data_IF_052898515119
#
_entry.id   IF_052898515119
#
_cell.length_a   1.000
_cell.length_b   1.000
_cell.length_c   1.000
_cell.angle_alpha   90.00
_cell.angle_beta   90.00
_cell.angle_gamma   90.00
#
_symmetry.space_group_name_H-M   'P 1'
#
loop_
_entity.id
_entity.type
_entity.pdbx_description
1 polymer ?
#
# COMPACT_ATOMS: atom_id res chain seq x y z
N UNK A 1 -9.97 -21.83 67.45
CA UNK A 1 -10.01 -21.21 66.12
C UNK A 1 -8.85 -20.24 65.62
N UNK A 2 -8.00 -20.57 65.57
CA UNK A 2 -7.10 -19.86 64.89
C UNK A 2 -6.61 -20.85 63.70
N UNK A 3 -7.06 -21.77 63.05
CA UNK A 3 -6.22 -22.49 62.28
C UNK A 3 -6.74 -22.47 60.89
N UNK A 4 -8.05 -21.68 60.65
CA UNK A 4 -8.78 -21.00 59.55
C UNK A 4 -7.82 -19.72 59.21
N UNK A 5 -7.44 -19.22 59.33
CA UNK A 5 -7.44 -17.30 59.16
C UNK A 5 -5.98 -17.97 57.81
N UNK A 6 -4.53 -18.86 57.88
CA UNK A 6 -4.50 -19.34 56.91
C UNK A 6 -4.88 -19.51 55.78
N UNK A 7 -5.43 -20.17 55.68
CA UNK A 7 -6.50 -20.73 54.79
C UNK A 7 -7.15 -20.36 53.83
N UNK A 8 -7.83 -19.43 54.67
CA UNK A 8 -8.93 -18.24 53.88
C UNK A 8 -7.95 -17.04 53.20
N UNK A 9 -6.57 -16.37 53.81
CA UNK A 9 -5.69 -16.15 53.15
C UNK A 9 -5.44 -16.98 51.97
N UNK A 10 -4.70 -18.08 51.92
CA UNK A 10 -4.62 -18.79 50.88
C UNK A 10 -5.50 -19.02 49.91
N UNK A 11 -6.98 -18.95 50.42
CA UNK A 11 -7.74 -18.79 49.24
C UNK A 11 -8.67 -17.64 48.47
N UNK A 12 -8.30 -16.55 49.59
CA UNK A 12 -8.70 -15.34 48.63
C UNK A 12 -7.21 -14.89 47.79
N UNK A 13 -6.17 -15.56 48.12
CA UNK A 13 -5.13 -14.89 47.21
C UNK A 13 -5.11 -15.80 45.85
N UNK A 14 -5.52 -17.14 45.87
CA UNK A 14 -5.86 -17.93 44.85
C UNK A 14 -6.96 -17.64 44.41
N UNK A 15 -7.85 -16.79 44.50
CA UNK A 15 -9.41 -16.48 43.93
C UNK A 15 -8.96 -15.25 42.96
N UNK A 16 -7.89 -13.87 43.65
CA UNK A 16 -7.50 -12.93 43.54
C UNK A 16 -6.17 -13.29 41.87
N UNK A 17 -5.40 -14.16 42.15
CA UNK A 17 -4.99 -14.80 40.78
C UNK A 17 -5.58 -15.12 40.05
N UNK A 18 -6.86 -16.44 40.27
CA UNK A 18 -7.37 -16.40 39.11
C UNK A 18 -8.01 -15.51 38.16
N UNK A 19 -8.98 -14.70 39.08
CA UNK A 19 -8.88 -13.63 38.38
C UNK A 19 -8.39 -13.05 37.63
N UNK A 20 -7.43 -12.06 38.01
CA UNK A 20 -6.31 -11.81 37.11
C UNK A 20 -6.11 -12.68 36.08
N UNK A 21 -6.31 -13.85 35.81
CA UNK A 21 -5.58 -14.37 34.92
C UNK A 21 -7.08 -14.51 33.72
N UNK A 22 -8.02 -14.70 34.20
CA UNK A 22 -9.52 -14.19 33.33
C UNK A 22 -9.33 -13.64 33.41
N UNK A 23 -9.28 -12.02 33.67
CA UNK A 23 -8.80 -10.30 32.94
C UNK A 23 -8.27 -10.29 32.13
N UNK A 24 -6.82 -11.26 32.26
CA UNK A 24 -5.76 -11.04 30.97
C UNK A 24 -6.36 -11.56 29.84
N UNK A 25 -6.94 -13.29 30.15
CA UNK A 25 -8.09 -13.54 29.60
C UNK A 25 -8.66 -13.03 28.27
N UNK A 26 -9.23 -11.69 29.11
CA UNK A 26 -10.49 -11.35 28.40
C UNK A 26 -10.21 -10.11 27.86
N UNK A 27 -9.06 -9.22 28.51
CA UNK A 27 -8.19 -8.59 27.80
C UNK A 27 -7.55 -8.47 26.91
N UNK A 28 -7.11 -9.87 26.36
CA UNK A 28 -6.60 -10.43 25.00
C UNK A 28 -7.19 -10.66 23.90
N UNK A 29 -8.70 -11.56 24.31
CA UNK A 29 -9.75 -12.15 23.61
C UNK A 29 -10.81 -11.09 23.32
N UNK A 30 -11.32 -10.38 23.96
CA UNK A 30 -12.27 -9.48 23.15
C UNK A 30 -11.53 -7.84 23.26
N UNK A 31 -10.83 -7.25 24.44
CA UNK A 31 -10.59 -5.65 24.23
C UNK A 31 -9.21 -5.56 23.21
N UNK A 32 -8.32 -5.80 22.94
CA UNK A 32 -7.39 -5.70 22.19
C UNK A 32 -7.97 -5.88 20.59
N UNK A 33 -8.83 -6.94 19.78
CA UNK A 33 -9.27 -7.09 18.65
C UNK A 33 -10.25 -6.35 18.66
N UNK A 34 -11.46 -5.66 19.23
CA UNK A 34 -11.77 -4.37 19.54
C UNK A 34 -11.51 -3.28 19.13
N UNK A 35 -10.35 -2.41 19.93
CA UNK A 35 -9.06 -1.49 19.87
C UNK A 35 -8.62 -1.64 18.74
N UNK A 36 -8.20 -2.82 17.91
CA UNK A 36 -8.14 -2.91 16.66
C UNK A 36 -8.77 -2.59 15.44
N UNK A 37 -9.96 -3.03 15.60
CA UNK A 37 -11.18 -2.91 14.80
C UNK A 37 -11.56 -1.49 14.98
N UNK A 38 -11.53 -0.61 15.81
CA UNK A 38 -11.81 0.37 16.04
C UNK A 38 -11.21 1.53 15.26
N UNK A 39 -9.81 1.81 15.75
CA UNK A 39 -8.93 2.10 15.01
C UNK A 39 -8.51 2.09 13.25
N UNK A 40 -9.05 0.89 12.99
CA UNK A 40 -8.92 0.68 11.94
C UNK A 40 -10.28 1.41 11.27
N UNK A 41 -11.09 1.09 11.66
CA UNK A 41 -12.38 1.91 11.61
C UNK A 41 -12.35 3.67 11.65
N UNK A 42 -11.63 4.02 12.75
CA UNK A 42 -11.30 5.25 12.49
C UNK A 42 -10.51 5.49 11.19
N UNK A 43 -9.52 5.22 11.29
CA UNK A 43 -8.34 5.55 10.10
C UNK A 43 -9.10 5.30 8.55
N UNK A 44 -10.08 4.63 8.85
CA UNK A 44 -10.85 4.43 7.21
C UNK A 44 -11.83 5.43 7.55
N UNK A 45 -11.94 6.26 8.13
CA UNK A 45 -12.93 7.29 8.47
C UNK A 45 -14.77 6.81 8.04
N UNK A 46 -14.74 5.35 9.17
CA UNK A 46 -16.33 4.63 9.33
C UNK A 46 -16.44 4.47 7.59
N UNK A 47 -15.83 4.47 6.52
CA UNK A 47 -16.16 3.76 5.08
C UNK A 47 -16.02 1.98 5.74
N UNK A 48 -16.74 1.38 5.00
CA UNK A 48 -16.66 -0.33 5.34
C UNK A 48 -15.37 -0.57 4.43
N UNK A 49 -14.54 -1.73 5.38
CA UNK A 49 -13.55 -2.65 4.43
C UNK A 49 -13.65 -3.52 3.34
N UNK A 50 -13.16 -3.48 2.67
CA UNK A 50 -13.68 -5.03 1.79
C UNK A 50 -12.63 -6.10 1.67
N UNK A 51 -11.49 -5.55 2.65
CA UNK A 51 -10.72 -6.96 2.97
C UNK A 51 -9.96 -6.01 4.37
N UNK A 52 -10.19 -7.33 4.89
CA UNK A 52 -9.57 -6.30 6.25
C UNK A 52 -8.93 -7.76 7.12
N UNK A 53 -7.69 -8.06 7.90
CA UNK A 53 -6.97 -8.88 8.89
C UNK A 53 -6.53 -8.29 9.88
N UNK A 54 -6.86 -8.65 10.53
CA UNK A 54 -6.46 -8.69 12.08
C UNK A 54 -5.42 -9.14 13.09
N UNK A 55 -4.54 -8.97 13.58
CA UNK A 55 -3.40 -9.72 14.50
C UNK A 55 -3.50 -9.27 15.84
N UNK A 56 -4.10 -10.02 16.77
CA UNK A 56 -4.01 -9.38 18.01
C UNK A 56 -3.05 -9.61 18.87
N UNK A 57 -2.32 -10.86 18.68
CA UNK A 57 -1.25 -10.95 19.30
C UNK A 57 0.13 -9.79 18.92
N UNK A 58 0.26 -9.80 17.39
CA UNK A 58 1.30 -8.95 16.69
C UNK A 58 0.76 -7.30 17.19
N UNK A 59 -0.25 -7.14 17.25
CA UNK A 59 -0.99 -5.28 17.83
C UNK A 59 -0.51 -4.75 16.42
N UNK A 60 -0.92 -6.12 15.32
CA UNK A 60 -0.82 -5.39 13.95
C UNK A 60 -2.36 -5.50 13.54
N UNK A 61 -2.52 -4.79 12.31
CA UNK A 61 -3.63 -4.82 11.24
C UNK A 61 -4.07 -4.21 10.10
N UNK A 62 -4.42 -4.76 9.21
CA UNK A 62 -4.38 -4.28 7.94
C UNK A 62 -5.78 -4.31 7.74
N UNK A 63 -6.16 -3.27 6.56
CA UNK A 63 -7.55 -3.08 6.01
C UNK A 63 -7.40 -2.23 4.63
N UNK A 64 -8.40 -2.72 3.72
CA UNK A 64 -8.29 -1.81 1.89
C UNK A 64 -10.02 -1.68 1.80
N UNK A 65 -9.89 -0.81 1.88
CA UNK A 65 -11.16 0.37 1.43
C UNK A 65 -11.57 1.04 0.14
N UNK A 66 -12.18 0.31 -1.05
CA UNK A 66 -12.27 0.89 -2.12
C UNK A 66 -12.90 2.17 -2.22
N UNK A 67 -13.92 2.11 -1.50
CA UNK A 67 -14.91 3.15 -1.51
C UNK A 67 -13.92 4.75 -0.70
N UNK A 68 -13.06 4.14 0.35
CA UNK A 68 -12.58 5.56 0.72
C UNK A 68 -10.99 6.03 0.19
N UNK A 69 -10.75 5.01 -1.25
CA UNK A 69 -9.82 4.63 -1.53
C UNK A 69 -8.31 4.63 -0.87
N UNK A 70 -8.26 4.10 0.39
CA UNK A 70 -7.73 4.08 1.51
C UNK A 70 -7.09 2.43 1.87
N UNK A 71 -6.03 2.16 2.09
CA UNK A 71 -5.04 0.92 2.64
C UNK A 71 -4.56 1.88 3.95
N UNK A 72 -4.97 0.88 5.66
CA UNK A 72 -4.60 1.53 6.67
C UNK A 72 -3.89 0.12 7.14
N UNK A 73 -2.45 0.80 7.81
CA UNK A 73 -1.99 -0.78 7.98
C UNK A 73 -1.64 0.41 9.44
N UNK A 74 -1.82 -0.97 10.52
CA UNK A 74 -1.78 -0.70 12.04
C UNK A 74 -0.52 -1.52 12.57
N UNK A 75 0.56 -0.90 12.91
CA UNK A 75 1.68 -1.66 12.93
C UNK A 75 1.59 -1.44 14.70
N UNK A 76 2.39 -2.37 15.58
CA UNK A 76 2.71 -2.33 16.82
C UNK A 76 1.43 -1.27 17.82
N UNK A 77 0.34 -1.42 17.91
CA UNK A 77 -0.64 -0.31 18.05
C UNK A 77 -0.60 -0.21 19.43
N UNK A 78 -0.62 1.71 19.45
CA UNK A 78 -0.11 2.34 20.29
C UNK A 78 0.98 2.93 20.68
N UNK A 79 1.97 2.22 19.37
CA UNK A 79 3.74 2.31 19.56
C UNK A 79 3.80 3.20 18.68
N UNK A 80 3.43 3.08 17.56
CA UNK A 80 3.91 3.52 15.99
C UNK A 80 2.60 3.93 15.62
N UNK A 81 2.79 4.97 14.41
CA UNK A 81 1.68 5.51 14.14
C UNK A 81 0.80 4.92 13.47
N UNK A 82 -0.58 4.86 13.31
CA UNK A 82 -1.15 3.89 12.05
C UNK A 82 -0.53 5.00 10.62
N UNK A 83 -0.30 3.95 9.20
CA UNK A 83 -0.21 4.50 8.47
C UNK A 83 -1.50 4.68 7.57
N UNK A 84 -1.57 5.62 6.39
CA UNK A 84 -2.33 5.36 5.20
C UNK A 84 -2.12 5.41 4.05
N UNK A 85 -2.14 4.45 3.35
CA UNK A 85 -1.65 4.56 2.15
C UNK A 85 -2.85 4.73 0.92
N UNK A 86 -2.76 5.02 -0.21
CA UNK A 86 -4.06 5.35 -1.23
C UNK A 86 -3.43 3.96 -1.93
N UNK A 87 -4.38 3.74 -2.59
CA UNK A 87 -4.51 2.61 -3.80
C UNK A 87 -4.01 2.84 -4.64
N UNK A 88 -3.41 3.70 -5.55
CA UNK A 88 -2.78 4.15 -6.21
C UNK A 88 -1.06 3.93 -5.41
N UNK A 89 -0.86 3.71 -4.81
CA UNK A 89 0.54 3.62 -3.76
C UNK A 89 0.66 1.93 -3.75
N UNK A 90 -0.01 0.97 -3.88
CA UNK A 90 0.18 -0.39 -3.91
C UNK A 90 0.67 -0.75 -5.24
N UNK A 91 1.84 -1.22 -4.88
CA UNK A 91 2.73 -1.99 -5.84
C UNK A 91 2.91 -3.43 -6.32
N UNK A 92 2.06 -3.74 -5.29
CA UNK A 92 2.07 -5.37 -5.31
C UNK A 92 1.83 -6.34 -3.88
N UNK A 93 1.19 -7.57 -4.04
CA UNK A 93 1.03 -8.41 -3.09
C UNK A 93 1.87 -9.72 -3.01
N UNK A 94 2.10 -10.21 -2.15
CA UNK A 94 2.94 -11.43 -2.14
C UNK A 94 2.56 -12.56 -1.49
N UNK A 95 2.08 -13.45 -1.36
CA UNK A 95 1.59 -14.82 -0.12
C UNK A 95 2.41 -15.97 0.08
N UNK A 96 3.19 -16.06 1.11
CA UNK A 96 4.07 -16.68 1.55
C UNK A 96 3.15 -17.96 2.41
N UNK A 97 3.88 -19.17 2.23
CA UNK A 97 3.23 -20.34 2.37
C UNK A 97 4.26 -21.22 2.90
N UNK A 98 4.29 -21.64 3.96
CA UNK A 98 5.87 -22.44 4.89
C UNK A 98 7.15 -21.88 4.26
N UNK A 99 6.99 -20.20 4.20
CA UNK A 99 8.28 -19.41 4.42
C UNK A 99 8.50 -19.30 3.00
N UNK A 100 8.20 -19.70 1.48
CA UNK A 100 7.89 -20.09 0.34
C UNK A 100 7.14 -18.84 -0.23
N UNK A 101 7.31 -18.15 -1.48
CA UNK A 101 6.38 -17.45 -2.18
C UNK A 101 5.80 -18.24 -2.99
N UNK A 102 4.53 -18.37 -2.23
CA UNK A 102 3.42 -19.35 -2.78
C UNK A 102 2.72 -18.44 -4.42
N UNK A 103 2.52 -17.64 -4.03
CA UNK A 103 1.56 -16.14 -5.43
C UNK A 103 2.13 -15.08 -5.01
N UNK A 104 2.26 -14.24 -6.04
CA UNK A 104 2.75 -13.36 -6.30
C UNK A 104 2.02 -12.02 -7.60
N UNK A 105 1.71 -11.24 -7.01
CA UNK A 105 0.75 -10.00 -7.83
C UNK A 105 1.76 -8.55 -8.12
N UNK A 106 2.04 -8.14 -9.16
CA UNK A 106 2.74 -7.18 -8.90
C UNK A 106 2.06 -6.14 -10.48
N UNK A 107 2.51 -4.66 -10.35
CA UNK A 107 1.59 -3.79 -11.36
C UNK A 107 2.29 -4.27 -12.44
N UNK A 108 1.95 -4.22 -13.92
CA UNK A 108 2.39 -4.57 -15.25
C UNK A 108 3.39 -3.45 -15.47
N UNK A 109 4.39 -3.83 -16.43
CA UNK A 109 4.96 -2.44 -16.51
C UNK A 109 5.93 -1.79 -15.52
N UNK A 110 5.87 -2.35 -14.43
CA UNK A 110 7.12 -2.06 -13.37
C UNK A 110 8.28 -2.16 -13.35
N UNK A 111 9.20 -0.98 -13.09
CA UNK A 111 10.41 -1.07 -13.12
C UNK A 111 11.65 -2.10 -12.19
N UNK A 112 10.85 -2.32 -11.06
CA UNK A 112 11.58 -2.91 -9.99
C UNK A 112 11.08 -4.58 -10.38
N UNK A 113 12.33 -5.20 -10.62
CA UNK A 113 12.72 -7.02 -11.55
C UNK A 113 12.95 -7.22 -9.87
N UNK A 114 11.96 -7.31 -9.35
CA UNK A 114 12.05 -8.36 -7.83
C UNK A 114 12.45 -9.54 -8.61
N UNK A 115 13.98 -9.57 -8.51
CA UNK A 115 14.60 -11.15 -8.47
C UNK A 115 14.09 -12.69 -9.33
N UNK A 116 12.50 -12.94 -8.92
CA UNK A 116 11.74 -14.07 -8.87
C UNK A 116 10.94 -13.74 -9.98
N UNK A 117 10.22 -14.44 -11.03
CA UNK A 117 9.13 -14.23 -12.16
C UNK A 117 7.63 -13.30 -11.39
N UNK A 118 7.05 -13.22 -12.63
CA UNK A 118 5.99 -12.89 -12.22
C UNK A 118 5.02 -14.18 -11.91
N UNK A 119 4.84 -14.57 -10.91
CA UNK A 119 3.64 -15.76 -11.00
C UNK A 119 2.38 -16.05 -10.48
N UNK A 120 1.46 -16.17 -11.47
CA UNK A 120 0.40 -16.30 -11.31
C UNK A 120 -0.74 -17.62 -10.78
N UNK A 121 -1.11 -17.93 -9.72
CA UNK A 121 -2.43 -18.71 -9.69
C UNK A 121 -2.47 -18.64 -7.78
N UNK A 122 -3.04 -18.47 -6.72
CA UNK A 122 -3.79 -19.30 -6.51
C UNK A 122 -4.34 -20.70 -6.62
N UNK A 123 -4.30 -21.31 -7.23
CA UNK A 123 -5.28 -22.68 -7.27
C UNK A 123 -4.73 -23.36 -7.00
N UNK A 124 -3.89 -23.99 -6.34
CA UNK A 124 -3.70 -24.95 -5.80
C UNK A 124 -3.60 -25.11 -4.57
N UNK A 125 -4.52 -25.75 -3.99
CA UNK A 125 -4.70 -26.15 -2.19
C UNK A 125 -3.68 -26.86 -1.72
N UNK A 126 -2.86 -26.15 -1.05
CA UNK A 126 -1.80 -27.27 -0.31
C UNK A 126 -2.03 -27.97 0.67
N UNK A 127 -2.03 -29.07 0.70
CA UNK A 127 -2.58 -29.78 1.60
C UNK A 127 -2.57 -29.85 2.85
N UNK A 128 -1.29 -29.17 2.99
CA UNK A 128 -0.75 -28.90 4.69
C UNK A 128 0.02 -27.46 4.62
N UNK A 129 -0.70 -26.92 5.59
CA UNK A 129 -0.32 -25.18 5.46
C UNK A 129 -0.13 -25.46 7.42
N UNK A 130 1.27 -24.96 7.25
CA UNK A 130 1.80 -24.62 8.50
C UNK A 130 1.75 -23.21 9.29
N UNK A 131 2.01 -21.90 8.21
CA UNK A 131 2.12 -20.82 8.19
C UNK A 131 1.65 -20.12 6.59
N UNK A 132 1.06 -19.31 6.89
CA UNK A 132 0.42 -18.25 5.77
C UNK A 132 0.48 -16.75 6.44
N UNK A 133 1.33 -16.80 5.42
CA UNK A 133 1.70 -14.61 5.41
C UNK A 133 1.31 -13.89 4.16
N UNK A 134 1.43 -12.90 4.62
CA UNK A 134 0.82 -11.99 3.40
C UNK A 134 1.39 -10.44 3.19
N UNK A 135 2.18 -10.28 2.00
CA UNK A 135 3.43 -9.00 2.16
C UNK A 135 2.34 -8.18 1.37
N UNK A 136 2.40 -6.83 1.57
CA UNK A 136 1.67 -5.76 1.03
C UNK A 136 3.13 -5.25 0.48
N UNK A 137 3.20 -4.76 -0.44
CA UNK A 137 4.65 -3.95 -1.37
C UNK A 137 3.58 -2.70 -2.14
N UNK A 138 4.41 -1.57 -1.50
CA UNK A 138 3.91 -0.26 -1.54
C UNK A 138 5.26 0.80 -2.28
N UNK A 139 4.90 1.89 -3.04
CA UNK A 139 6.01 2.89 -3.20
C UNK A 139 6.39 3.56 -2.43
N UNK A 140 6.93 3.75 -1.19
CA UNK A 140 7.14 4.34 0.07
C UNK A 140 8.88 3.66 -0.29
N UNK A 141 9.81 5.15 0.22
CA UNK A 141 11.31 4.69 0.18
C UNK A 141 11.27 4.39 1.46
N UNK A 142 10.41 5.04 2.87
CA UNK A 142 10.95 4.72 4.41
C UNK A 142 10.25 3.65 4.52
N UNK A 143 9.02 3.15 4.24
CA UNK A 143 8.38 1.36 4.61
C UNK A 143 7.89 0.73 3.38
N UNK A 144 8.46 0.06 2.48
CA UNK A 144 8.44 -0.14 0.79
C UNK A 144 7.35 -1.45 1.16
N UNK A 145 7.49 -2.54 1.98
CA UNK A 145 6.70 -3.65 2.49
C UNK A 145 6.02 -3.61 4.02
N UNK A 146 4.81 -4.18 3.85
CA UNK A 146 4.04 -4.54 5.06
C UNK A 146 3.65 -5.94 5.26
N UNK A 147 3.53 -6.95 6.46
CA UNK A 147 3.68 -8.15 6.28
C UNK A 147 3.01 -8.48 7.29
N UNK A 148 1.92 -9.22 7.29
CA UNK A 148 0.44 -9.40 7.89
C UNK A 148 0.40 -10.85 8.22
N UNK A 149 0.74 -11.67 9.53
CA UNK A 149 0.87 -13.18 9.66
C UNK A 149 -0.84 -13.36 9.64
N UNK A 150 -1.29 -14.14 8.72
CA UNK A 150 -2.84 -15.03 8.99
C UNK A 150 -2.76 -16.08 9.62
N UNK A 151 -2.05 -16.86 9.51
CA UNK A 151 -1.72 -17.83 10.16
C UNK A 151 -0.48 -18.57 10.82
N UNK A 152 0.04 -19.13 12.33
CA UNK A 152 1.35 -19.92 12.63
C UNK A 152 0.62 -20.48 13.69
N UNK A 153 1.28 -21.62 14.01
CA UNK A 153 0.66 -22.57 14.61
C UNK A 153 1.31 -22.35 16.24
N UNK A 154 2.19 -20.95 16.65
CA UNK A 154 2.20 -20.41 17.96
C UNK A 154 0.80 -19.61 18.05
N UNK A 155 -0.02 -19.65 17.19
CA UNK A 155 -1.24 -18.26 17.40
C UNK A 155 -2.31 -18.81 17.39
N UNK A 156 -2.11 -20.31 17.39
CA UNK A 156 -3.17 -21.44 17.45
C UNK A 156 -4.48 -20.92 18.65
N UNK A 157 -3.85 -20.75 20.14
CA UNK A 157 -3.77 -20.59 21.08
C UNK A 157 -5.21 -18.97 21.46
N UNK A 158 -4.65 -17.71 20.49
CA UNK A 158 -5.27 -16.66 20.62
C UNK A 158 -6.94 -16.56 19.87
N UNK A 159 -6.75 -15.40 19.95
CA UNK A 159 -8.47 -14.67 20.02
C UNK A 159 -8.99 -14.94 18.46
N UNK A 160 -8.83 -14.92 17.64
CA UNK A 160 -8.80 -14.87 16.02
C UNK A 160 -8.62 -15.98 15.43
N UNK A 161 -7.67 -17.06 16.23
CA UNK A 161 -7.20 -18.07 15.30
C UNK A 161 -7.96 -18.77 14.75
N UNK A 162 -7.94 -18.18 13.24
CA UNK A 162 -9.37 -19.21 12.16
C UNK A 162 -8.60 -20.09 11.69
N UNK A 163 -7.60 -20.86 12.13
CA UNK A 163 -7.01 -22.01 11.59
C UNK A 163 -6.60 -22.01 10.18
N UNK A 164 -5.26 -23.16 9.72
CA UNK A 164 -4.79 -23.34 8.66
C UNK A 164 -5.65 -22.76 7.35
N UNK A 165 -6.86 -23.85 7.37
CA UNK A 165 -7.58 -23.46 6.42
C UNK A 165 -8.41 -22.11 5.92
N UNK A 166 -9.21 -21.45 7.01
CA UNK A 166 -9.77 -20.06 6.79
C UNK A 166 -8.45 -18.61 6.04
N UNK A 167 -7.22 -19.27 6.63
CA UNK A 167 -6.22 -18.20 6.84
C UNK A 167 -6.08 -18.54 5.71
N UNK A 168 -6.06 -19.77 4.74
CA UNK A 168 -5.94 -20.16 2.85
C UNK A 168 -6.99 -19.01 2.42
N UNK A 169 -7.94 -19.29 3.22
CA UNK A 169 -9.33 -18.25 2.33
C UNK A 169 -8.98 -16.86 2.37
N UNK A 170 -8.65 -16.50 3.79
CA UNK A 170 -8.20 -15.08 3.36
C UNK A 170 -7.04 -14.53 2.95
N UNK A 171 -6.35 -15.42 2.32
CA UNK A 171 -5.24 -15.00 1.87
C UNK A 171 -5.66 -14.93 0.44
N UNK A 172 -6.29 -15.74 -0.33
CA UNK A 172 -7.22 -15.77 -1.24
C UNK A 172 -7.83 -14.52 -1.65
N UNK A 173 -8.61 -14.05 -0.64
CA UNK A 173 -9.32 -12.69 -0.65
C UNK A 173 -7.99 -11.93 -0.65
N UNK A 174 -7.72 -11.92 0.23
CA UNK A 174 -6.60 -10.56 -0.35
C UNK A 174 -6.13 -10.35 -1.37
N UNK A 175 -5.63 -11.79 -1.88
CA UNK A 175 -4.99 -11.89 -3.36
C UNK A 175 -5.97 -11.48 -4.70
N UNK A 176 -6.85 -11.57 -4.63
CA UNK A 176 -8.06 -11.53 -5.33
C UNK A 176 -8.25 -9.78 -5.69
N UNK A 177 -8.69 -9.49 -4.56
CA UNK A 177 -8.60 -8.27 -4.07
C UNK A 177 -7.65 -6.87 -4.85
N UNK A 178 -6.45 -7.37 -3.96
CA UNK A 178 -5.31 -6.55 -4.70
C UNK A 178 -5.37 -6.86 -6.46
N UNK A 179 -5.34 -7.94 -6.63
CA UNK A 179 -4.99 -8.53 -8.01
C UNK A 179 -6.22 -7.81 -9.05
N UNK A 180 -7.74 -7.23 -8.80
CA UNK A 180 -9.08 -6.35 -8.99
C UNK A 180 -8.07 -5.34 -9.02
N UNK A 181 -7.48 -4.61 -7.84
CA UNK A 181 -6.91 -3.35 -8.04
C UNK A 181 -5.87 -3.25 -8.90
N UNK A 182 -4.94 -3.85 -9.04
CA UNK A 182 -3.85 -4.30 -9.93
C UNK A 182 -4.04 -4.09 -11.00
N UNK A 183 -5.02 -4.46 -11.68
CA UNK A 183 -5.69 -4.94 -13.33
C UNK A 183 -6.35 -3.48 -13.46
N UNK A 184 -6.69 -2.56 -12.41
CA UNK A 184 -7.40 -1.49 -13.01
C UNK A 184 -6.51 -0.57 -13.77
N UNK A 185 -6.77 -0.16 -14.62
CA UNK A 185 -6.37 1.17 -15.28
C UNK A 185 -6.07 2.58 -14.45
N UNK A 186 -4.95 2.87 -13.53
CA UNK A 186 -5.55 3.92 -12.83
C UNK A 186 -5.37 5.10 -13.60
N UNK A 187 -6.69 5.46 -13.62
CA UNK A 187 -6.82 6.81 -13.78
C UNK A 187 -6.40 8.13 -13.39
N UNK A 188 -4.90 8.57 -13.81
CA UNK A 188 -4.42 9.26 -12.98
C UNK A 188 -5.42 10.88 -13.01
N UNK A 189 -5.71 11.10 -11.98
CA UNK A 189 -6.70 12.46 -11.92
C UNK A 189 -6.05 13.32 -12.58
N UNK A 190 -5.83 13.28 -13.97
CA UNK A 190 -5.64 14.51 -14.56
C UNK A 190 -5.95 15.97 -13.89
N UNK A 191 -5.70 16.60 -13.07
CA UNK A 191 -6.00 17.89 -12.83
C UNK A 191 -7.02 18.10 -14.17
N UNK A 192 -8.55 19.02 -13.64
CA UNK A 192 -9.63 19.42 -14.85
C UNK A 192 -8.75 19.99 -15.46
N UNK A 193 -8.47 20.20 -16.39
CA UNK A 193 -8.11 21.34 -17.51
C UNK A 193 -8.42 22.71 -16.93
N UNK A 194 -7.33 23.52 -16.57
CA UNK A 194 -8.09 24.97 -16.19
C UNK A 194 -8.94 25.85 -17.36
N UNK A 195 -10.32 25.73 -16.68
CA UNK A 195 -11.24 26.01 -17.64
C UNK A 195 -11.02 27.66 -17.69
N UNK A 196 -10.88 28.26 -18.35
CA UNK A 196 -11.11 29.82 -18.59
C UNK A 196 -9.11 30.10 -18.19
N UNK A 197 -8.24 29.85 -19.14
CA UNK A 197 -7.17 31.01 -19.87
C UNK A 197 -8.26 31.82 -21.05
N UNK A 198 -9.28 33.14 -20.59
CA UNK A 198 -9.47 33.74 -21.50
C UNK A 198 -8.76 33.47 -23.25
N UNK A 199 -9.01 33.33 -23.90
CA UNK A 199 -8.87 33.24 -25.84
C UNK A 199 -8.94 34.96 -25.59
N UNK A 200 -7.85 35.58 -26.21
CA UNK A 200 -7.91 36.84 -26.89
C UNK A 200 -8.86 36.87 -27.80
N UNK A 201 -9.63 37.50 -27.55
CA UNK A 201 -10.96 37.88 -28.88
C UNK A 201 -10.43 38.51 -30.07
N UNK A 202 -10.33 37.32 -31.08
CA UNK A 202 -9.39 37.87 -32.48
C UNK A 202 -10.23 39.76 -32.93
N UNK A 203 -9.38 40.28 -33.00
CA UNK A 203 -9.23 41.58 -33.49
C UNK A 203 -10.63 41.87 -34.42
N UNK A 204 -11.43 42.50 -33.96
CA UNK A 204 -11.94 43.07 -35.57
C UNK A 204 -11.80 44.23 -36.26
N UNK A 205 -11.77 43.99 -37.35
CA UNK A 205 -10.47 44.69 -39.00
C UNK A 205 -11.81 45.33 -39.35
N UNK A 206 -11.57 46.51 -38.91
CA UNK A 206 -12.90 47.07 -39.48
C UNK A 206 -11.54 47.98 -41.09
N UNK A 207 -12.30 47.77 -41.84
CA UNK A 207 -11.90 47.99 -43.24
C UNK A 207 -12.50 49.47 -43.11
N UNK A 208 -11.50 50.40 -44.40
CA UNK A 208 -12.05 50.86 -45.35
C UNK A 208 -10.83 50.80 -46.34
N UNK A 209 -11.49 50.96 -47.54
CA UNK A 209 -10.68 50.76 -49.06
C UNK A 209 -10.17 51.96 -49.83
N UNK A 210 -10.34 52.64 -50.74
CA UNK A 210 -9.21 51.83 -51.46
C UNK A 210 -8.07 52.85 -51.93
N UNK A 211 -6.25 52.68 -52.48
CA UNK A 211 -6.33 53.82 -53.70
C UNK A 211 -5.15 53.06 -54.29
N UNK A 212 -4.58 52.70 -55.15
CA UNK A 212 -3.50 52.34 -55.94
C UNK A 212 -2.65 53.60 -56.30
N UNK A 213 -1.46 53.26 -56.25
CA UNK A 213 -0.41 53.78 -57.07
C UNK A 213 1.33 53.17 -56.86
N UNK A 214 1.29 52.46 -58.15
CA UNK A 214 2.93 52.50 -59.00
C UNK A 214 3.93 52.34 -58.68
N UNK A 215 5.03 51.43 -59.31
CA UNK A 215 5.80 50.96 -58.97
C UNK A 215 7.58 50.98 -58.89
N UNK A 216 8.13 50.50 -58.15
CA UNK A 216 9.99 49.77 -58.31
C UNK A 216 10.79 51.31 -58.40
N UNK A 217 12.48 50.91 -58.38
CA UNK A 217 12.96 49.86 -58.52
C UNK A 217 13.79 49.50 -57.10
N UNK A 218 14.42 48.46 -56.56
CA UNK A 218 16.06 47.87 -56.69
C UNK A 218 16.79 48.90 -55.35
N UNK A 219 17.68 47.68 -54.72
CA UNK A 219 19.44 47.22 -54.78
C UNK A 219 19.19 47.14 -53.17
N UNK A 220 20.50 46.07 -53.22
CA UNK A 220 20.95 44.95 -51.79
C UNK A 220 22.61 45.82 -51.81
N UNK A 221 23.12 45.30 -50.86
CA UNK A 221 23.28 44.74 -49.85
C UNK A 221 24.22 45.03 -48.39
N UNK A 222 24.33 44.16 -46.91
CA UNK A 222 25.75 44.24 -46.75
C UNK A 222 25.62 43.47 -45.55
N UNK A 223 25.95 42.20 -45.55
CA UNK A 223 27.63 41.49 -45.51
C UNK A 223 28.09 40.91 -43.66
N UNK A 224 28.36 40.02 -43.94
CA UNK A 224 29.08 39.40 -42.77
C UNK A 224 28.84 39.17 -41.18
N UNK A 225 28.86 38.27 -40.33
CA UNK A 225 29.94 37.29 -40.45
C UNK A 225 29.71 36.32 -39.58
N UNK A 226 29.38 34.55 -40.34
CA UNK A 226 30.03 33.24 -39.29
C UNK A 226 31.22 32.74 -40.12
N UNK A 227 31.90 32.10 -39.46
CA UNK A 227 31.61 31.23 -38.42
C UNK A 227 32.94 30.31 -38.10
N UNK A 228 33.22 30.03 -35.84
CA UNK A 228 34.35 29.34 -36.50
C UNK A 228 33.94 28.23 -35.33
N UNK A 229 34.25 27.18 -35.47
CA UNK A 229 33.62 25.54 -35.32
C UNK A 229 34.81 24.50 -34.70
N UNK A 230 34.39 23.69 -33.63
CA UNK A 230 35.28 22.87 -32.96
C UNK A 230 34.96 22.08 -32.22
N UNK A 231 34.36 21.16 -32.39
CA UNK A 231 34.31 19.69 -33.27
C UNK A 231 34.79 18.34 -31.93
N UNK A 232 33.92 17.38 -31.37
CA UNK A 232 34.34 16.14 -31.22
C UNK A 232 33.67 16.13 -29.57
N UNK A 233 32.13 15.45 -29.85
CA UNK A 233 32.07 13.68 -30.49
C UNK A 233 32.55 12.91 -29.21
N UNK A 234 32.02 11.88 -28.65
CA UNK A 234 31.99 10.58 -28.32
C UNK A 234 32.57 10.66 -26.71
N UNK A 235 31.42 10.06 -26.08
CA UNK A 235 31.70 8.83 -25.38
C UNK A 235 32.88 8.26 -24.24
N UNK A 236 33.03 8.77 -23.53
CA UNK A 236 34.06 7.75 -22.57
C UNK A 236 33.90 8.40 -20.52
N UNK A 237 32.48 7.36 -20.38
CA UNK A 237 32.74 7.39 -18.90
C UNK A 237 33.32 6.18 -18.30
N UNK A 238 34.33 5.52 -17.58
CA UNK A 238 34.58 4.10 -17.32
C UNK A 238 33.99 4.00 -16.21
N UNK A 239 33.34 2.95 -16.37
CA UNK A 239 32.38 1.47 -15.33
C UNK A 239 33.02 1.88 -14.24
N UNK A 240 32.39 2.03 -13.14
CA UNK A 240 33.22 1.55 -11.24
C UNK A 240 32.99 -0.12 -11.32
N UNK A 241 33.67 -1.14 -11.11
CA UNK A 241 33.83 -2.21 -10.64
C UNK A 241 33.64 -2.21 -9.27
N UNK A 242 32.47 -2.78 -8.52
CA UNK A 242 31.77 -3.55 -7.62
C UNK A 242 32.79 -4.74 -7.32
N UNK A 243 33.36 -4.11 -5.80
CA UNK A 243 34.12 -5.86 -5.18
C UNK A 243 33.27 -5.49 -3.82
#
# INVERSE_FOLDING_TARGET
MPTFLPALVILSAAALAVLIILYRIYESRVEQPKKLEDEVKEALGGARPDVESIEPVRKAACAISYAADKIVIVRNFGKLPTRIYTVADLYGLEVFVDGRIFARVVRAGSAKPLDTGSYKAIDDIAPTVNDVTVRLIFDDPIQPDFQLILWRPDDALTARAEGPRAAMARARKWFHHVEAILRRPVHVKVPPPALHAPVPEPAKVAGPAPASSEPAPALPPAASSSPKKSEGDVLNAPLIPYI
#
